data_IF_896148167659
#
_entry.id   IF_896148167659
#
_cell.length_a   1.000
_cell.length_b   1.000
_cell.length_c   1.000
_cell.angle_alpha   90.00
_cell.angle_beta   90.00
_cell.angle_gamma   90.00
#
_symmetry.space_group_name_H-M   'P 1'
#
loop_
_entity.id
_entity.type
_entity.pdbx_description
1 polymer ?
#
# COMPACT_ATOMS: atom_id res chain seq x y z
N UNK A 1 -10.42 -6.57 0.41
CA UNK A 1 -10.56 -6.64 -0.82
C UNK A 1 -10.73 -8.09 -0.47
N UNK A 2 -12.55 -8.80 -0.29
CA UNK A 2 -12.73 -9.98 0.03
C UNK A 2 -13.95 -10.29 -1.17
N UNK A 3 -13.74 -11.12 -2.09
CA UNK A 3 -13.24 -11.86 -2.05
C UNK A 3 -11.57 -12.05 -2.84
N UNK A 4 -10.64 -12.23 -2.71
CA UNK A 4 -9.92 -11.85 -3.75
C UNK A 4 -9.33 -13.08 -4.61
N UNK A 5 -9.53 -14.66 -4.11
CA UNK A 5 -9.60 -15.57 -4.83
C UNK A 5 -10.95 -15.65 -6.40
N UNK A 6 -12.08 -14.91 -5.80
CA UNK A 6 -13.10 -14.89 -6.48
C UNK A 6 -12.40 -14.00 -8.29
N UNK A 7 -11.92 -12.93 -7.57
CA UNK A 7 -11.34 -11.87 -8.95
C UNK A 7 -10.24 -12.13 -9.13
N UNK A 8 -9.49 -13.44 -8.61
CA UNK A 8 -8.49 -13.81 -9.08
C UNK A 8 -8.26 -14.81 -10.27
N UNK A 9 -9.26 -15.72 -9.70
CA UNK A 9 -10.07 -16.88 -10.83
C UNK A 9 -10.87 -16.04 -12.29
N UNK A 10 -11.30 -15.10 -11.90
CA UNK A 10 -12.14 -14.20 -12.56
C UNK A 10 -11.03 -13.28 -13.29
N UNK A 11 -10.29 -12.72 -13.45
CA UNK A 11 -8.76 -12.36 -14.25
C UNK A 11 -8.10 -13.60 -14.92
N UNK A 12 -8.29 -14.67 -14.23
CA UNK A 12 -7.58 -16.05 -15.04
C UNK A 12 -8.10 -16.45 -16.00
N UNK A 13 -9.23 -16.58 -15.93
CA UNK A 13 -10.52 -16.98 -16.77
C UNK A 13 -10.62 -15.66 -18.00
N UNK A 14 -10.70 -14.59 -18.06
CA UNK A 14 -10.89 -13.71 -18.95
C UNK A 14 -9.39 -13.71 -19.58
N UNK A 15 -8.37 -14.01 -19.03
CA UNK A 15 -6.93 -14.37 -19.60
C UNK A 15 -6.75 -15.25 -20.80
N UNK A 16 -7.64 -16.16 -20.22
CA UNK A 16 -7.45 -17.58 -21.04
C UNK A 16 -8.46 -17.35 -22.29
N UNK A 17 -9.50 -16.74 -22.24
CA UNK A 17 -10.65 -15.76 -23.15
C UNK A 17 -9.93 -15.06 -24.59
N UNK A 18 -9.17 -14.37 -23.29
CA UNK A 18 -8.24 -12.70 -24.69
C UNK A 18 -7.49 -14.11 -25.45
N UNK A 19 -6.66 -14.51 -25.21
CA UNK A 19 -5.49 -15.13 -25.65
C UNK A 19 -6.45 -16.47 -26.67
N UNK A 20 -7.59 -17.23 -26.06
CA UNK A 20 -8.17 -18.01 -27.57
C UNK A 20 -8.76 -16.94 -28.77
N UNK A 21 -9.06 -15.95 -28.07
CA UNK A 21 -9.49 -14.88 -29.47
C UNK A 21 -7.87 -14.68 -30.28
N UNK A 22 -6.88 -14.63 -29.67
CA UNK A 22 -6.07 -14.38 -30.87
C UNK A 22 -5.70 -12.59 -29.93
N UNK A 23 -5.63 -12.42 -28.93
CA UNK A 23 -5.41 -11.26 -28.52
C UNK A 23 -3.84 -11.32 -29.02
N UNK A 24 -3.42 -10.20 -29.25
CA UNK A 24 -1.61 -9.89 -29.56
C UNK A 24 -1.00 -9.98 -28.62
N UNK A 25 -1.35 -8.99 -27.43
CA UNK A 25 -0.99 -8.42 -26.16
C UNK A 25 -2.06 -8.68 -24.57
N UNK A 26 -1.28 -9.36 -23.96
CA UNK A 26 -2.32 -9.41 -22.39
C UNK A 26 -1.39 -8.42 -21.36
N UNK A 27 -2.06 -7.33 -21.15
CA UNK A 27 -1.45 -6.85 -20.07
C UNK A 27 -2.33 -6.97 -18.71
N UNK A 28 -1.62 -7.62 -18.09
CA UNK A 28 -2.71 -7.33 -16.51
C UNK A 28 -2.22 -6.17 -15.60
N UNK A 29 -3.74 -5.20 -15.82
CA UNK A 29 -3.32 -4.18 -14.94
C UNK A 29 -3.87 -4.33 -13.81
N UNK A 30 -3.12 -4.57 -12.33
CA UNK A 30 -3.50 -4.56 -10.90
C UNK A 30 -3.08 -3.69 -9.94
N UNK A 31 -4.04 -2.80 -9.89
CA UNK A 31 -3.74 -1.61 -8.70
C UNK A 31 -3.86 -1.87 -7.30
N UNK A 32 -3.91 -3.31 -6.81
CA UNK A 32 -3.38 -4.18 -6.08
C UNK A 32 -3.64 -5.30 -6.48
N UNK A 33 -2.50 -6.04 -5.82
CA UNK A 33 -1.38 -7.15 -6.23
C UNK A 33 -2.28 -8.30 -4.74
N UNK A 34 -2.75 -9.16 -4.93
CA UNK A 34 -3.63 -10.39 -3.92
C UNK A 34 -2.77 -10.93 -3.18
N UNK A 35 -2.69 -11.47 -2.04
CA UNK A 35 -1.44 -11.92 -1.46
C UNK A 35 0.16 -11.52 -1.41
N UNK A 36 0.55 -9.92 -1.98
CA UNK A 36 2.11 -9.39 -2.03
C UNK A 36 2.33 -9.59 -0.65
N UNK A 37 1.21 -9.76 0.35
CA UNK A 37 2.21 -9.95 1.98
C UNK A 37 2.56 -11.35 2.05
N UNK A 38 2.57 -12.58 1.55
CA UNK A 38 3.50 -13.88 1.34
C UNK A 38 4.18 -13.94 -0.04
N UNK A 39 4.92 -12.84 0.17
CA UNK A 39 6.36 -12.85 -0.68
C UNK A 39 7.99 -13.84 0.04
N UNK A 40 7.81 -14.05 0.73
CA UNK A 40 9.18 -14.75 1.74
C UNK A 40 8.29 -15.79 2.40
N UNK A 41 8.98 -17.10 2.78
CA UNK A 41 8.71 -17.60 4.11
C UNK A 41 9.30 -17.13 5.22
N UNK A 42 7.85 -16.97 6.25
CA UNK A 42 8.17 -16.60 7.67
C UNK A 42 8.43 -17.74 8.93
N UNK A 43 7.84 -18.77 8.21
CA UNK A 43 8.31 -19.82 9.09
C UNK A 43 8.38 -21.58 8.30
N UNK A 44 8.87 -22.87 8.53
CA UNK A 44 8.91 -23.92 7.85
C UNK A 44 7.35 -24.03 7.27
N UNK A 45 7.49 -25.18 6.24
CA UNK A 45 6.65 -25.45 5.09
C UNK A 45 5.32 -24.64 4.94
N UNK A 46 5.73 -23.52 4.62
CA UNK A 46 4.54 -22.47 4.43
C UNK A 46 5.02 -21.70 3.15
N UNK A 47 3.73 -21.48 1.88
CA UNK A 47 3.79 -21.33 0.65
C UNK A 47 4.70 -19.65 0.61
N UNK A 48 5.18 -19.36 -0.85
CA UNK A 48 5.50 -18.19 -1.10
C UNK A 48 3.95 -17.38 -2.09
N UNK A 49 2.72 -17.53 -2.07
CA UNK A 49 1.61 -17.28 -2.45
C UNK A 49 2.04 -15.72 -3.72
N UNK A 50 2.35 -15.51 -2.93
CA UNK A 50 2.45 -13.85 -4.12
C UNK A 50 3.31 -14.49 -4.76
N UNK A 51 4.16 -15.61 -5.33
CA UNK A 51 4.73 -16.33 -6.43
C UNK A 51 4.20 -17.27 -7.20
N UNK A 52 2.98 -18.20 -6.58
CA UNK A 52 2.05 -18.77 -7.21
C UNK A 52 1.23 -18.35 -7.75
N UNK A 53 0.78 -16.74 -7.40
CA UNK A 53 -0.09 -15.85 -7.97
C UNK A 53 0.24 -15.53 -8.96
N UNK A 54 1.63 -14.93 -9.57
CA UNK A 54 2.84 -14.59 -10.63
C UNK A 54 2.70 -15.73 -11.45
N UNK A 55 3.32 -16.76 -11.32
CA UNK A 55 3.24 -18.42 -12.15
C UNK A 55 1.76 -18.97 -12.63
N UNK A 56 0.45 -18.16 -11.78
CA UNK A 56 -0.46 -18.46 -12.65
C UNK A 56 -0.79 -17.12 -13.95
N UNK A 57 -0.86 -16.19 -13.18
CA UNK A 57 -0.81 -15.41 -14.62
C UNK A 57 -0.04 -15.45 -15.60
N UNK A 58 1.25 -15.79 -15.63
CA UNK A 58 2.36 -16.16 -16.74
C UNK A 58 1.77 -17.43 -17.39
N UNK A 59 1.54 -18.53 -16.73
CA UNK A 59 1.17 -20.35 -17.31
C UNK A 59 -0.44 -19.75 -18.21
N UNK A 60 -1.41 -18.74 -17.59
CA UNK A 60 -2.81 -18.38 -18.23
C UNK A 60 -2.31 -17.28 -19.61
N UNK A 61 -0.86 -16.88 -19.67
CA UNK A 61 -0.98 -16.12 -21.09
C UNK A 61 -0.87 -14.68 -20.66
N UNK A 62 -0.92 -13.75 -19.96
CA UNK A 62 -0.62 -12.36 -19.28
C UNK A 62 1.19 -12.12 -19.79
N UNK A 63 1.47 -11.47 -20.76
CA UNK A 63 2.75 -10.57 -20.97
C UNK A 63 3.24 -9.97 -20.01
N UNK A 64 2.69 -9.35 -19.98
CA UNK A 64 3.32 -8.01 -19.09
C UNK A 64 2.00 -7.53 -17.56
N UNK A 65 3.05 -7.42 -16.56
CA UNK A 65 2.42 -6.89 -15.55
C UNK A 65 1.89 -5.64 -15.16
N UNK A 66 1.03 -4.51 -14.66
CA UNK A 66 1.31 -3.17 -14.60
C UNK A 66 0.69 -3.59 -13.14
N UNK A 67 1.43 -3.01 -12.20
CA UNK A 67 0.93 -2.51 -10.65
C UNK A 67 1.31 -1.56 -10.01
N UNK A 68 0.81 -1.30 -8.61
CA UNK A 68 1.06 -0.30 -7.70
C UNK A 68 1.04 -1.02 -6.73
N UNK A 69 2.00 -0.03 -6.17
CA UNK A 69 2.84 -0.29 -4.64
C UNK A 69 2.95 -1.51 -4.42
N UNK A 70 3.62 -2.39 -4.92
CA UNK A 70 3.74 -3.63 -4.44
C UNK A 70 4.39 -3.96 -2.68
N UNK A 71 3.29 -4.79 -1.83
CA UNK A 71 3.98 -4.64 -0.89
C UNK A 71 5.77 -4.89 -0.30
N UNK A 72 6.57 -5.90 -1.61
CA UNK A 72 8.15 -5.41 -1.64
C UNK A 72 8.07 -5.34 -2.85
N UNK A 73 9.15 -4.85 -2.88
CA UNK A 73 9.81 -5.00 -4.50
C UNK A 73 10.18 -6.09 -5.08
N UNK A 74 11.15 -6.95 -4.51
CA UNK A 74 11.12 -8.16 -4.80
C UNK A 74 9.96 -8.82 -5.33
N UNK A 75 8.98 -8.75 -5.38
CA UNK A 75 7.89 -8.97 -6.08
C UNK A 75 7.92 -9.12 -7.90
N UNK A 76 8.56 -8.43 -8.20
CA UNK A 76 8.68 -8.30 -9.80
C UNK A 76 9.69 -8.99 -9.82
N UNK A 77 9.87 -9.74 -9.57
CA UNK A 77 11.59 -10.97 -9.92
C UNK A 77 10.86 -12.51 -9.74
N UNK A 78 9.77 -12.24 -9.28
CA UNK A 78 8.33 -13.39 -9.59
C UNK A 78 8.04 -13.54 -10.06
N UNK A 79 8.05 -12.90 -11.72
CA UNK A 79 7.60 -12.59 -12.71
C UNK A 79 8.84 -12.86 -14.03
N UNK A 80 8.71 -13.52 -14.68
CA UNK A 80 9.49 -13.60 -16.09
C UNK A 80 9.47 -13.24 -17.69
N UNK A 81 8.18 -12.06 -17.04
CA UNK A 81 7.46 -11.04 -18.05
C UNK A 81 7.71 -9.39 -17.54
N UNK A 82 7.71 -8.27 -18.34
CA UNK A 82 8.34 -7.02 -17.47
C UNK A 82 6.82 -6.76 -16.73
N UNK A 83 7.34 -6.39 -15.68
CA UNK A 83 6.42 -6.22 -14.85
C UNK A 83 6.55 -4.16 -14.60
N UNK A 84 6.11 -4.01 -14.32
CA UNK A 84 5.91 -1.91 -14.43
C UNK A 84 5.16 -1.88 -13.18
N UNK A 85 6.10 -1.76 -11.98
CA UNK A 85 5.71 -1.37 -10.52
C UNK A 85 5.73 0.42 -10.46
N UNK A 86 4.18 0.84 -10.82
CA UNK A 86 4.40 2.28 -10.38
C UNK A 86 4.03 2.57 -8.94
N UNK A 87 3.91 3.86 -8.54
CA UNK A 87 3.74 4.22 -6.65
C UNK A 87 3.09 5.58 -6.81
N UNK A 88 1.77 5.48 -6.03
CA UNK A 88 0.75 6.07 -5.48
C UNK A 88 1.50 7.23 -5.26
N UNK A 89 2.42 7.68 -4.91
CA UNK A 89 3.97 8.37 -4.40
C UNK A 89 3.12 9.95 -4.75
N UNK A 90 2.97 10.22 -6.29
CA UNK A 90 2.58 11.69 -6.54
C UNK A 90 1.55 12.20 -6.04
N UNK A 91 -0.05 10.89 -5.92
CA UNK A 91 -0.90 11.33 -5.46
C UNK A 91 -0.94 11.78 -4.27
N UNK A 92 -0.73 10.86 -3.25
CA UNK A 92 -0.53 10.97 -2.00
C UNK A 92 0.66 12.43 -1.41
N UNK A 93 2.04 12.46 -1.99
CA UNK A 93 2.98 13.71 -1.66
C UNK A 93 2.07 15.41 -2.30
N UNK A 94 1.16 15.12 -3.06
CA UNK A 94 0.41 16.44 -3.42
C UNK A 94 -0.34 16.79 -2.81
N UNK A 95 -1.58 15.36 -2.40
CA UNK A 95 -2.59 15.53 -0.85
C UNK A 95 -1.35 16.36 0.37
N UNK A 96 -0.56 15.52 0.97
CA UNK A 96 -0.14 16.01 2.28
C UNK A 96 0.35 17.05 1.90
N UNK A 97 0.87 17.92 1.09
CA UNK A 97 1.59 19.07 0.94
C UNK A 97 0.83 20.30 0.60
N UNK A 98 -0.29 19.59 0.19
CA UNK A 98 -1.70 20.61 0.25
C UNK A 98 -2.24 20.98 1.87
N UNK A 99 -2.27 19.97 2.37
CA UNK A 99 -3.62 19.55 3.35
C UNK A 99 -2.83 19.80 4.67
N UNK A 100 -1.44 19.42 5.03
CA UNK A 100 -1.01 19.22 6.18
C UNK A 100 0.12 20.68 6.51
N UNK A 101 0.82 21.25 7.87
CA UNK A 101 1.55 21.97 7.93
C UNK A 101 2.15 21.32 9.11
N UNK A 102 3.63 21.87 9.06
CA UNK A 102 4.61 21.09 10.34
C UNK A 102 4.63 19.51 10.17
N UNK A 103 4.74 19.11 9.25
CA UNK A 103 4.12 17.76 8.97
C UNK A 103 6.03 17.01 9.69
N UNK A 104 5.36 15.53 10.22
CA UNK A 104 6.55 14.68 10.28
C UNK A 104 5.79 13.19 9.60
N UNK A 105 6.99 12.86 8.89
CA UNK A 105 6.13 11.65 8.08
C UNK A 105 7.08 10.35 9.31
N UNK A 106 6.36 9.46 9.61
CA UNK A 106 6.46 8.37 10.80
C UNK A 106 6.43 7.08 9.34
N UNK A 107 7.36 6.24 9.75
CA UNK A 107 7.12 4.87 9.67
C UNK A 107 7.00 3.76 10.32
N UNK A 108 5.35 3.14 10.21
CA UNK A 108 5.15 2.16 11.45
C UNK A 108 5.79 1.28 11.73
N UNK A 109 6.60 0.78 11.52
CA UNK A 109 7.77 0.06 11.51
C UNK A 109 9.05 0.38 10.43
N UNK A 110 9.83 -0.82 11.12
CA UNK A 110 11.20 -0.81 10.28
C UNK A 110 11.31 -1.20 8.81
N UNK A 111 10.21 -1.95 7.87
CA UNK A 111 10.18 -2.47 6.74
C UNK A 111 9.45 -1.03 6.02
N UNK A 112 9.01 -0.06 6.77
CA UNK A 112 8.02 1.34 5.99
C UNK A 112 9.60 2.21 6.02
N UNK A 113 10.87 2.41 6.81
CA UNK A 113 11.56 3.31 6.65
C UNK A 113 12.08 4.37 5.50
N UNK A 114 12.65 3.08 4.77
CA UNK A 114 12.91 3.82 3.28
C UNK A 114 11.68 4.14 2.41
N UNK A 115 10.54 3.84 2.10
CA UNK A 115 9.83 4.45 2.03
C UNK A 115 9.12 5.73 2.18
N UNK A 116 9.08 5.74 3.51
CA UNK A 116 9.03 6.92 4.25
C UNK A 116 9.86 8.46 4.43
N UNK A 117 11.11 7.66 4.24
CA UNK A 117 12.48 8.88 4.20
C UNK A 117 12.39 9.53 2.91
N UNK A 118 11.78 8.55 1.65
CA UNK A 118 11.39 9.11 0.25
C UNK A 118 10.44 10.28 0.49
N UNK A 119 9.59 9.91 0.91
CA UNK A 119 8.43 11.40 1.11
C UNK A 119 9.07 12.05 1.98
N UNK A 120 9.44 12.13 3.48
CA UNK A 120 9.83 12.93 4.11
C UNK A 120 10.79 14.44 3.37
N UNK A 121 12.12 13.25 2.77
CA UNK A 121 12.95 13.95 1.70
C UNK A 121 12.18 15.17 0.66
N UNK A 122 10.98 14.65 0.05
CA UNK A 122 10.55 14.92 -0.93
C UNK A 122 9.33 16.65 -0.59
N UNK A 123 9.12 15.95 0.75
CA UNK A 123 8.67 17.14 1.35
C UNK A 123 8.96 18.11 2.21
N UNK A 124 10.42 17.97 2.46
CA UNK A 124 11.49 18.65 3.36
C UNK A 124 10.74 18.16 4.86
N UNK A 125 10.27 17.65 5.43
CA UNK A 125 9.79 17.21 6.59
C UNK A 125 10.55 16.07 7.41
N UNK A 126 10.26 16.32 8.40
CA UNK A 126 11.50 15.50 9.65
C UNK A 126 10.53 14.17 9.05
N UNK A 127 11.78 12.59 9.98
CA UNK A 127 11.68 11.42 9.27
C UNK A 127 11.30 10.96 11.15
N UNK A 128 10.28 10.55 11.37
CA UNK A 128 9.94 9.60 12.79
C UNK A 128 9.76 8.07 12.45
N UNK A 129 9.85 7.35 13.06
CA UNK A 129 10.23 5.53 13.19
C UNK A 129 9.55 5.03 14.53
N UNK A 130 8.47 4.22 14.00
CA UNK A 130 7.99 3.42 15.66
C UNK A 130 8.79 2.11 15.63
N UNK A 131 9.70 2.35 16.46
CA UNK A 131 10.40 0.83 16.96
C UNK A 131 8.84 -0.37 17.66
N UNK A 132 9.28 -1.47 16.99
CA UNK A 132 8.74 -2.48 17.80
C UNK A 132 9.59 -3.70 18.61
N UNK A 133 10.51 -2.99 19.88
CA UNK A 133 11.08 -3.94 20.66
C UNK A 133 10.49 -5.09 21.25
N UNK A 134 10.50 -6.02 21.38
CA UNK A 134 10.69 -7.20 21.76
C UNK A 134 11.38 -7.42 23.06
N UNK A 135 11.50 -7.27 24.47
CA UNK A 135 12.95 -7.64 24.95
C UNK A 135 13.10 -9.03 25.80
N UNK A 136 11.59 -9.07 25.98
CA UNK A 136 11.59 -10.70 26.70
C UNK A 136 10.30 -11.66 25.42
N UNK A 137 10.60 -12.65 25.87
CA UNK A 137 9.18 -13.37 25.38
C UNK A 137 8.12 -13.55 26.57
N UNK A 138 6.95 -12.99 25.79
CA UNK A 138 6.19 -12.64 26.91
C UNK A 138 5.85 -11.23 27.51
N UNK A 139 6.68 -9.91 27.32
CA UNK A 139 6.49 -9.37 27.82
C UNK A 139 5.63 -7.99 26.60
N UNK A 140 4.21 -7.35 27.20
CA UNK A 140 3.72 -6.36 25.88
C UNK A 140 4.58 -5.84 25.50
N UNK A 141 4.31 -5.74 24.10
CA UNK A 141 5.54 -5.48 22.94
C UNK A 141 6.01 -3.34 23.18
N UNK A 142 6.92 -3.09 23.85
CA UNK A 142 7.34 -1.79 23.94
C UNK A 142 7.53 -1.23 22.56
N UNK A 143 6.67 -0.49 22.77
CA UNK A 143 6.84 0.85 21.66
C UNK A 143 7.31 1.56 21.73
N UNK A 144 8.23 2.17 20.99
CA UNK A 144 9.32 3.74 21.14
C UNK A 144 8.90 4.06 19.68
N UNK A 145 9.30 5.82 20.04
CA UNK A 145 9.08 6.75 19.07
C UNK A 145 10.56 7.63 18.57
N UNK A 146 10.79 7.01 17.48
CA UNK A 146 12.67 7.47 17.30
C UNK A 146 12.63 8.77 16.35
N UNK A 147 12.62 9.49 16.49
CA UNK A 147 12.68 11.32 16.19
C UNK A 147 11.84 12.02 16.63
N UNK A 148 11.29 13.62 16.58
CA UNK A 148 10.93 14.39 17.24
C UNK A 148 9.63 14.53 15.97
N UNK A 149 8.42 14.39 17.16
CA UNK A 149 7.28 15.00 16.85
C UNK A 149 6.95 15.48 17.84
N UNK A 150 7.42 16.66 18.46
CA UNK A 150 6.46 16.96 19.83
C UNK A 150 6.46 18.41 18.85
N UNK A 151 4.66 18.67 19.31
CA UNK A 151 4.04 20.19 18.26
C UNK A 151 4.38 19.87 16.84
N UNK A 152 4.00 18.76 16.31
CA UNK A 152 4.09 18.38 14.81
C UNK A 152 2.91 17.67 14.57
N UNK A 153 2.45 17.60 12.89
CA UNK A 153 1.84 16.93 12.36
C UNK A 153 2.44 15.69 12.13
N UNK A 154 1.76 14.47 12.89
CA UNK A 154 2.61 13.28 12.56
C UNK A 154 1.55 11.99 11.63
N UNK A 155 2.09 12.42 10.01
CA UNK A 155 1.65 11.46 9.32
C UNK A 155 2.54 9.74 9.20
N UNK A 156 1.46 8.76 9.48
CA UNK A 156 1.74 7.50 9.33
C UNK A 156 1.77 6.79 8.25
N UNK A 157 3.11 6.68 7.55
CA UNK A 157 2.75 6.50 6.18
C UNK A 157 3.23 4.59 5.52
N UNK A 158 2.36 3.98 5.07
CA UNK A 158 1.96 2.62 4.30
C UNK A 158 1.99 2.31 3.06
N UNK A 159 1.94 0.84 2.79
CA UNK A 159 1.82 0.86 1.59
C UNK A 159 0.02 0.01 1.62
N UNK A 160 -0.38 -0.28 2.90
CA UNK A 160 -2.05 -1.06 3.04
C UNK A 160 -2.35 -0.41 4.66
N UNK A 161 -3.58 -0.44 4.70
CA UNK A 161 -4.23 -0.46 5.91
C UNK A 161 -5.13 -1.67 5.78
N UNK A 162 -4.88 -3.02 6.56
CA UNK A 162 -5.97 -4.43 6.70
C UNK A 162 -6.20 -3.98 8.02
N UNK A 163 -6.28 -4.56 9.10
CA UNK A 163 -6.93 -4.36 10.42
C UNK A 163 -7.34 -3.16 10.85
N UNK A 164 -5.86 -2.14 10.75
CA UNK A 164 -6.07 -1.18 11.70
C UNK A 164 -5.07 -0.97 13.01
N UNK A 165 -4.76 -2.22 13.37
CA UNK A 165 -5.17 -2.27 14.77
C UNK A 165 -3.18 -1.85 14.88
N UNK A 166 -2.27 -2.13 14.45
CA UNK A 166 -1.08 -1.60 14.75
C UNK A 166 -0.78 0.06 14.14
N UNK A 167 -1.36 0.47 13.40
CA UNK A 167 -1.74 2.26 13.19
C UNK A 167 -2.32 2.74 14.21
N UNK A 168 -3.38 1.98 14.88
CA UNK A 168 -4.04 2.88 15.75
C UNK A 168 -3.15 2.76 17.43
N UNK A 169 -2.23 1.58 17.25
CA UNK A 169 -1.53 1.67 18.40
C UNK A 169 -0.31 2.72 18.43
N UNK A 170 0.03 2.98 16.98
CA UNK A 170 1.10 3.68 16.62
C UNK A 170 0.78 5.45 16.94
N UNK A 171 -0.51 5.25 16.42
CA UNK A 171 -1.18 6.66 16.21
C UNK A 171 -1.35 7.49 17.99
N UNK A 172 -1.68 6.30 18.67
CA UNK A 172 -1.92 6.41 20.27
C UNK A 172 -0.48 6.94 21.09
N UNK A 173 0.49 6.17 20.48
CA UNK A 173 1.64 6.53 20.81
C UNK A 173 2.68 7.87 20.94
N UNK A 174 2.11 8.16 19.10
CA UNK A 174 2.67 9.40 18.42
C UNK A 174 1.76 10.95 19.38
N UNK A 175 0.54 10.62 19.76
CA UNK A 175 0.03 11.84 20.76
C UNK A 175 0.28 11.80 22.08
N UNK A 176 1.23 10.82 22.55
CA UNK A 176 1.72 10.39 23.98
C UNK A 176 3.02 11.41 23.75
N UNK A 177 3.77 10.85 22.53
CA UNK A 177 5.16 11.74 22.67
C UNK A 177 4.66 12.96 22.10
N UNK A 178 3.32 13.62 22.28
CA UNK A 178 3.14 15.36 21.74
C UNK A 178 2.88 15.61 20.50
N UNK A 179 2.56 15.06 19.46
CA UNK A 179 2.13 15.11 18.33
C UNK A 179 0.76 15.90 18.61
N UNK A 180 0.68 16.92 17.57
CA UNK A 180 -0.51 17.86 17.56
C UNK A 180 -1.76 16.93 17.08
N UNK A 181 -1.56 16.49 16.21
CA UNK A 181 -2.47 15.78 15.29
C UNK A 181 -2.06 14.55 14.28
N UNK A 182 -2.47 12.91 14.48
CA UNK A 182 -1.91 12.38 13.94
C UNK A 182 -3.08 11.87 12.59
N UNK A 183 -2.25 11.82 11.52
CA UNK A 183 -3.17 10.81 10.03
C UNK A 183 -2.49 10.22 9.50
N UNK A 184 -3.17 9.75 8.90
CA UNK A 184 -2.99 8.08 8.34
C UNK A 184 -2.57 8.04 6.61
N UNK A 185 -1.81 7.76 6.12
CA UNK A 185 -1.96 7.77 4.53
C UNK A 185 -1.43 6.19 3.98
N UNK A 186 -2.30 5.73 3.15
CA UNK A 186 -1.35 4.20 2.41
C UNK A 186 -2.42 4.35 0.94
N UNK A 187 -1.31 3.34 0.09
CA UNK A 187 -1.84 3.68 -1.08
C UNK A 187 -3.31 2.25 -0.99
N UNK A 188 -3.09 1.31 -0.51
CA UNK A 188 -4.09 0.37 -0.61
C UNK A 188 -5.25 0.01 0.84
N UNK A 189 -6.32 0.66 0.98
CA UNK A 189 -7.42 0.46 1.82
C UNK A 189 -7.83 -1.00 2.00
N UNK A 190 -6.98 -2.21 2.57
CA UNK A 190 -8.02 -3.33 2.50
C UNK A 190 -9.47 -3.13 3.33
N UNK A 191 -8.97 -3.02 4.80
CA UNK A 191 -9.63 -2.18 5.69
C UNK A 191 -10.71 -3.54 5.95
N UNK A 192 -9.90 -4.72 6.13
CA UNK A 192 -10.83 -5.86 6.77
C UNK A 192 -10.99 -5.77 8.55
N UNK A 193 -12.07 -7.05 8.47
CA UNK A 193 -12.39 -6.93 9.95
C UNK A 193 -12.77 -5.88 10.99
N UNK A 194 -12.27 -5.61 11.95
CA UNK A 194 -13.01 -4.99 12.92
C UNK A 194 -11.99 -3.23 12.05
N UNK A 195 -11.55 -3.15 11.45
CA UNK A 195 -10.63 -2.41 10.51
C UNK A 195 -11.16 -0.88 11.27
N UNK A 196 -12.91 -0.86 10.43
CA UNK A 196 -13.12 0.63 10.90
C UNK A 196 -13.67 0.56 12.06
N UNK A 197 -14.48 0.15 12.88
CA UNK A 197 -14.69 0.24 14.69
C UNK A 197 -13.36 0.83 14.98
N UNK A 198 -12.24 -0.01 14.86
CA UNK A 198 -10.72 0.78 15.46
C UNK A 198 -10.56 2.20 14.98
N UNK A 199 -10.93 2.14 13.70
CA UNK A 199 -9.89 3.68 13.11
C UNK A 199 -11.25 4.92 13.32
N UNK A 200 -12.23 4.46 13.85
CA UNK A 200 -13.41 5.33 14.45
C UNK A 200 -12.74 5.57 16.11
N UNK A 201 -12.82 4.37 16.83
CA UNK A 201 -12.17 4.65 18.29
C UNK A 201 -10.75 5.57 18.62
N UNK A 202 -10.28 5.71 17.56
CA UNK A 202 -8.79 6.08 17.32
C UNK A 202 -8.36 7.38 17.07
N UNK A 203 -7.07 7.97 17.96
CA UNK A 203 -6.77 9.17 18.06
C UNK A 203 -6.66 9.86 16.61
N UNK A 204 -6.45 8.81 15.32
CA UNK A 204 -6.53 9.35 14.17
C UNK A 204 -7.45 10.21 13.35
N UNK A 205 -6.67 11.51 13.02
CA UNK A 205 -8.00 12.17 12.63
C UNK A 205 -8.57 11.96 11.18
N UNK A 206 -7.68 11.61 10.43
CA UNK A 206 -8.25 10.97 8.98
C UNK A 206 -7.03 9.90 8.36
N UNK A 207 -7.55 9.15 7.72
CA UNK A 207 -7.44 7.84 6.82
C UNK A 207 -7.08 8.29 5.69
N UNK A 208 -5.81 8.69 4.61
CA UNK A 208 -6.08 9.08 3.38
C UNK A 208 -5.81 7.42 2.52
N UNK A 209 -6.63 7.20 1.77
CA UNK A 209 -6.28 6.03 1.03
C UNK A 209 -6.66 6.14 -0.76
N UNK A 210 -6.09 5.18 -1.32
CA UNK A 210 -6.16 5.38 -2.62
C UNK A 210 -7.74 4.31 -3.18
N UNK A 211 -8.23 4.46 -4.40
CA UNK A 211 -8.82 4.34 -5.10
C UNK A 211 -8.48 2.85 -5.87
N UNK A 212 -7.57 2.05 -5.35
CA UNK A 212 -6.66 1.34 -5.77
C UNK A 212 -8.01 -0.53 -5.51
N UNK A 213 -8.39 -0.02 -4.25
CA UNK A 213 -9.54 -0.81 -3.67
C UNK A 213 -10.92 -0.15 -3.61
N UNK A 214 -12.17 -0.31 -3.78
CA UNK A 214 -13.26 0.15 -3.96
C UNK A 214 -13.53 0.33 -2.39
N UNK A 215 -13.87 1.25 -1.51
CA UNK A 215 -14.48 1.07 -0.44
C UNK A 215 -15.90 0.25 -0.27
N UNK A 216 -16.27 -0.12 0.60
CA UNK A 216 -17.03 -1.12 0.70
C UNK A 216 -18.11 -0.95 2.33
N UNK A 217 -19.37 -1.31 2.51
CA UNK A 217 -19.80 -1.31 3.52
C UNK A 217 -20.00 -0.04 4.65
N UNK A 218 -19.31 -0.57 5.83
CA UNK A 218 -19.01 0.64 6.53
C UNK A 218 -17.98 1.79 6.40
N UNK A 219 -16.85 0.69 5.45
CA UNK A 219 -16.15 2.01 5.47
C UNK A 219 -16.04 3.30 4.10
N UNK A 220 -17.32 3.02 3.41
CA UNK A 220 -18.23 4.12 2.45
C UNK A 220 -18.23 5.18 3.96
N UNK A 221 -18.82 4.82 4.85
CA UNK A 221 -19.73 6.06 5.78
C UNK A 221 -18.80 6.34 6.85
N UNK A 222 -17.62 5.84 6.86
CA UNK A 222 -16.63 6.29 7.82
C UNK A 222 -15.79 7.97 7.30
N UNK A 223 -16.75 8.90 7.96
CA UNK A 223 -15.98 10.01 7.90
C UNK A 223 -14.22 10.58 8.06
N UNK A 224 -13.33 9.56 8.74
CA UNK A 224 -12.28 9.35 9.11
C UNK A 224 -11.72 9.13 7.55
N UNK A 225 -12.53 8.76 6.35
CA UNK A 225 -11.52 8.27 4.98
C UNK A 225 -11.53 8.77 4.37
N UNK A 226 -10.73 9.07 3.66
CA UNK A 226 -10.34 10.40 2.50
C UNK A 226 -9.81 8.85 1.70
N UNK A 227 -10.08 9.04 -0.15
CA UNK A 227 -10.57 7.95 -0.78
C UNK A 227 -9.66 8.99 -2.34
N UNK A 228 -8.54 9.37 -2.64
CA UNK A 228 -7.49 10.09 -3.81
C UNK A 228 -7.44 8.66 -5.00
N UNK A 229 -8.00 9.24 -5.71
CA UNK A 229 -7.91 8.89 -6.99
C UNK A 229 -6.41 8.41 -7.59
N UNK A 230 -5.95 7.40 -8.64
CA UNK A 230 -4.93 7.03 -8.91
C UNK A 230 -5.18 6.88 -10.46
N UNK A 231 -6.25 6.98 -10.72
CA UNK A 231 -7.18 6.58 -12.43
C UNK A 231 -6.09 6.98 -13.28
N UNK A 232 -6.04 8.57 -13.22
CA UNK A 232 -5.12 9.35 -14.01
C UNK A 232 -3.54 8.60 -14.44
N UNK A 233 -2.98 8.13 -13.51
CA UNK A 233 -1.35 7.77 -13.23
C UNK A 233 -1.45 6.24 -13.81
N UNK A 234 -2.84 5.39 -13.77
CA UNK A 234 -3.06 4.11 -14.64
C UNK A 234 -3.11 4.21 -15.80
N UNK A 235 -4.08 5.31 -15.90
CA UNK A 235 -4.59 5.26 -17.62
C UNK A 235 -3.32 6.01 -18.32
N UNK A 236 -2.39 6.88 -18.13
CA UNK A 236 -1.43 7.29 -18.34
C UNK A 236 -0.69 6.53 -18.88
N UNK A 237 -0.32 5.22 -17.85
CA UNK A 237 0.61 4.17 -18.14
C UNK A 237 -0.14 2.97 -18.96
N UNK A 238 -1.36 2.86 -19.08
CA UNK A 238 -1.79 2.45 -19.99
C UNK A 238 -1.57 2.41 -21.22
N UNK A 239 -1.79 3.69 -21.36
CA UNK A 239 -2.06 4.27 -22.85
C UNK A 239 -0.24 4.67 -23.27
N UNK A 240 0.75 4.78 -22.53
CA UNK A 240 2.14 4.31 -22.56
C UNK A 240 2.61 3.12 -23.16
N UNK A 241 2.26 1.98 -22.55
CA UNK A 241 2.70 0.63 -22.57
C UNK A 241 2.25 0.45 -24.09
N UNK A 242 0.51 1.08 -24.05
CA UNK A 242 -0.22 0.62 -25.71
C UNK A 242 0.92 0.99 -26.77
N UNK A 243 1.25 2.33 -26.71
CA UNK A 243 1.73 3.16 -27.62
C UNK A 243 3.33 2.92 -27.63
N UNK A 244 3.84 1.65 -26.68
CA UNK A 244 5.20 1.70 -26.83
C UNK A 244 6.46 2.70 -26.18
N UNK A 245 5.75 3.87 -25.82
CA UNK A 245 6.32 5.07 -25.02
C UNK A 245 7.07 4.51 -23.63
N UNK A 246 8.04 5.22 -23.32
CA UNK A 246 8.86 5.12 -22.20
C UNK A 246 7.45 5.12 -20.52
N UNK A 247 7.50 4.15 -19.79
CA UNK A 247 7.17 4.77 -18.32
C UNK A 247 7.80 5.28 -17.19
N UNK A 248 9.01 5.63 -17.74
CA UNK A 248 9.89 5.90 -16.61
C UNK A 248 9.72 6.96 -15.95
N UNK A 249 8.84 8.32 -16.57
CA UNK A 249 8.73 9.38 -15.62
C UNK A 249 7.55 9.57 -15.04
N UNK A 250 6.91 8.28 -15.13
CA UNK A 250 5.79 7.74 -13.90
C UNK A 250 6.07 7.11 -12.57
N UNK A 251 7.61 7.03 -12.70
CA UNK A 251 8.00 6.26 -11.34
C UNK A 251 8.68 7.78 -10.50
N UNK A 252 8.56 8.50 -10.77
CA UNK A 252 8.68 9.34 -9.82
C UNK A 252 8.63 9.78 -8.21
#
# INVERSE_FOLDING_TARGET
FSPVNDHLTELVIMVDALRRASARRITAVLPYYGYARQDRKVAPRVPITAKVVAEMLMVVGVRRVLAMDLHAGQIQGFFNIPVDHLYAAPVLLKYINETFKNVVMVSPDAGGVERTRAFAKRLKADLAIIDKRRDRPNESKALNVIGDVMGKTAVLLDDMVDTAGTRCSAAAMLKEAGAVEVHACCTHGVLSGPAIERLEDSVIKSLVVTNTIPLRGKAKECKKIKVLSVSHLLGEAIRRIHSEDSVSSLFV
#
